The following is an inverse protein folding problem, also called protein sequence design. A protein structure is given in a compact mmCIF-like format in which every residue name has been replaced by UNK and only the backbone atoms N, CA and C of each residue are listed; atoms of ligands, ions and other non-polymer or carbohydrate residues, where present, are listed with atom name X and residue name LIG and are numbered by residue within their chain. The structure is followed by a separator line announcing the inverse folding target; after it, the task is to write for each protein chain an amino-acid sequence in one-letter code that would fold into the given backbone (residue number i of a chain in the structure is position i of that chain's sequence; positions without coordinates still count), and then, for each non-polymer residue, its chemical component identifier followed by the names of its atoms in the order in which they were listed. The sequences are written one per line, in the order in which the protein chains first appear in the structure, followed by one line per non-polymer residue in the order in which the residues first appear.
data_IF_750593159094
#
_entry.id   IF_750593159094
#
_cell.length_a   1.000
_cell.length_b   1.000
_cell.length_c   1.000
_cell.angle_alpha   90.00
_cell.angle_beta   90.00
_cell.angle_gamma   90.00
#
_symmetry.space_group_name_H-M   'P 1'
#
loop_
_entity.id
_entity.type
_entity.pdbx_description
1 polymer ?
#
# COMPACT_ATOMS: atom_id res chain seq x y z
N UNK A 1 18.27 25.63 -2.51
CA UNK A 1 18.01 26.58 -3.31
C UNK A 1 19.16 26.42 -4.14
N UNK A 2 20.57 27.16 -3.54
CA UNK A 2 21.59 27.57 -4.20
C UNK A 2 21.77 26.29 -5.33
N UNK A 3 21.86 24.81 -4.62
CA UNK A 3 22.64 23.82 -5.44
C UNK A 3 21.39 23.34 -6.45
N UNK A 4 19.97 23.96 -6.29
CA UNK A 4 19.25 23.42 -7.46
C UNK A 4 19.82 24.45 -8.32
N UNK A 5 19.62 25.67 -7.83
CA UNK A 5 19.78 26.92 -9.22
C UNK A 5 21.81 26.77 -9.75
N UNK A 6 22.45 26.11 -9.13
CA UNK A 6 23.25 25.16 -9.94
C UNK A 6 23.81 24.86 -10.52
N UNK A 7 22.43 23.40 -10.53
CA UNK A 7 22.59 22.64 -11.35
C UNK A 7 21.88 22.85 -12.82
N UNK A 8 20.46 24.09 -12.04
CA UNK A 8 20.09 24.86 -13.37
C UNK A 8 20.98 25.26 -14.60
N UNK A 9 21.93 25.93 -13.86
CA UNK A 9 23.15 26.60 -14.44
C UNK A 9 23.68 26.04 -15.05
N UNK A 10 23.91 24.84 -14.89
CA UNK A 10 25.30 23.79 -15.56
C UNK A 10 24.82 22.80 -16.39
N UNK A 11 24.66 21.60 -17.03
CA UNK A 11 24.66 21.37 -17.97
C UNK A 11 23.24 20.35 -17.66
N UNK A 12 22.86 20.62 -16.26
CA UNK A 12 21.38 19.72 -15.74
C UNK A 12 20.94 18.28 -15.79
N UNK A 13 21.91 17.48 -16.03
CA UNK A 13 21.97 15.97 -15.97
C UNK A 13 21.08 15.44 -14.82
N UNK A 14 20.44 14.15 -14.93
CA UNK A 14 19.65 13.57 -14.44
C UNK A 14 20.39 12.78 -13.52
N UNK A 15 21.87 12.61 -13.69
CA UNK A 15 22.86 12.06 -12.32
C UNK A 15 23.15 13.12 -11.86
N UNK A 16 23.54 14.39 -11.85
CA UNK A 16 24.02 15.20 -10.79
C UNK A 16 23.26 15.92 -10.18
N UNK A 17 21.50 15.72 -10.29
CA UNK A 17 20.50 16.36 -9.57
C UNK A 17 20.62 16.15 -8.12
N UNK A 18 20.19 17.81 -7.13
CA UNK A 18 20.84 17.68 -6.12
C UNK A 18 19.53 16.91 -5.17
N UNK A 19 19.11 15.80 -5.40
CA UNK A 19 18.34 14.81 -4.61
C UNK A 19 17.96 15.21 -2.80
N UNK A 20 19.03 15.30 -2.48
CA UNK A 20 19.08 15.35 -1.01
C UNK A 20 18.73 16.50 -0.68
N UNK A 21 19.71 17.78 -1.40
CA UNK A 21 19.28 19.22 -0.64
C UNK A 21 17.71 19.71 -1.11
N UNK A 22 17.30 19.14 -2.47
CA UNK A 22 15.73 19.29 -2.43
C UNK A 22 14.58 18.41 -1.54
N UNK A 23 15.26 17.11 -1.30
CA UNK A 23 14.71 16.53 0.18
C UNK A 23 14.37 16.84 1.43
N UNK A 24 15.54 17.39 2.08
CA UNK A 24 15.91 18.34 3.09
C UNK A 24 14.99 19.19 2.94
N UNK A 25 14.81 20.35 1.88
CA UNK A 25 13.96 21.60 2.00
C UNK A 25 12.44 20.87 2.27
N UNK A 26 12.11 19.80 1.65
CA UNK A 26 10.27 18.83 1.56
C UNK A 26 10.84 18.54 2.91
N UNK A 27 11.61 17.74 3.50
CA UNK A 27 11.74 17.99 5.47
C UNK A 27 11.63 18.51 6.16
N UNK A 28 11.86 20.16 6.17
CA UNK A 28 12.36 20.88 6.90
C UNK A 28 10.82 21.51 6.65
N UNK A 29 9.96 21.79 5.71
CA UNK A 29 8.63 22.91 5.55
C UNK A 29 7.93 21.87 5.68
N UNK A 30 7.42 20.36 5.49
CA UNK A 30 6.66 19.92 4.94
C UNK A 30 6.61 20.05 3.21
N UNK A 31 5.62 19.24 2.66
CA UNK A 31 5.84 19.16 1.09
C UNK A 31 4.47 20.38 1.10
N UNK A 32 3.50 20.33 1.39
CA UNK A 32 2.29 21.49 1.72
C UNK A 32 2.80 22.72 1.43
N UNK A 33 4.00 23.28 2.14
CA UNK A 33 4.73 24.62 2.60
C UNK A 33 5.40 24.86 2.53
N UNK A 34 6.60 24.29 1.28
CA UNK A 34 7.22 24.33 0.18
C UNK A 34 6.88 25.82 -0.41
N UNK A 35 8.05 26.29 -0.70
CA UNK A 35 8.24 28.14 -1.14
C UNK A 35 7.67 27.92 -2.62
N UNK A 36 6.93 28.69 -3.44
CA UNK A 36 6.44 28.66 -4.53
C UNK A 36 7.51 29.12 -5.41
N UNK A 37 8.84 29.60 -5.04
CA UNK A 37 10.28 29.96 -5.72
C UNK A 37 10.73 28.67 -5.75
N UNK A 38 11.17 28.02 -4.97
CA UNK A 38 11.48 26.22 -5.44
C UNK A 38 10.43 25.58 -5.67
N UNK A 39 9.38 25.65 -5.98
CA UNK A 39 8.23 24.77 -6.75
C UNK A 39 8.64 25.40 -8.39
N UNK A 40 8.48 26.76 -8.33
CA UNK A 40 8.72 26.96 -9.81
C UNK A 40 10.20 26.92 -10.23
N UNK A 41 11.24 26.37 -9.35
CA UNK A 41 12.61 26.42 -9.78
C UNK A 41 12.46 24.07 -10.29
N UNK A 42 11.84 23.71 -9.56
CA UNK A 42 11.50 21.92 -9.83
C UNK A 42 10.80 22.06 -10.92
N UNK A 43 9.60 22.91 -11.60
CA UNK A 43 8.62 22.79 -12.39
C UNK A 43 10.06 23.38 -13.49
N UNK A 44 10.75 24.06 -13.38
CA UNK A 44 11.59 24.12 -14.29
C UNK A 44 12.73 23.41 -15.19
N UNK A 45 13.33 22.93 -13.97
CA UNK A 45 13.73 21.58 -13.49
C UNK A 45 13.35 20.28 -14.40
N UNK A 46 11.76 20.09 -14.65
CA UNK A 46 11.39 19.37 -14.97
C UNK A 46 10.98 19.42 -16.44
N UNK A 47 10.76 20.69 -16.80
CA UNK A 47 10.66 20.95 -18.16
C UNK A 47 12.34 20.54 -19.13
N UNK A 48 12.69 20.74 -18.29
CA UNK A 48 14.31 20.56 -19.25
C UNK A 48 14.99 19.20 -19.23
N UNK A 49 13.87 17.74 -18.62
CA UNK A 49 13.89 16.61 -19.00
C UNK A 49 13.63 16.84 -20.71
N UNK A 50 14.27 15.74 -20.98
CA UNK A 50 14.02 15.25 -22.83
C UNK A 50 12.74 14.51 -22.85
N UNK A 51 12.38 14.24 -23.85
CA UNK A 51 10.79 13.79 -24.01
C UNK A 51 11.36 12.37 -23.89
N UNK A 52 9.81 11.26 -24.92
CA UNK A 52 10.01 10.18 -24.39
C UNK A 52 10.51 9.21 -25.07
N UNK A 53 11.02 8.30 -24.39
CA UNK A 53 12.35 7.67 -25.04
C UNK A 53 12.23 6.01 -26.09
N UNK A 54 13.14 5.45 -26.19
CA UNK A 54 13.89 4.12 -25.25
C UNK A 54 15.69 3.96 -25.22
N UNK A 55 16.29 3.97 -23.96
CA UNK A 55 16.83 2.34 -23.80
C UNK A 55 16.72 2.06 -22.23
N UNK A 56 16.54 1.03 -21.98
CA UNK A 56 16.86 0.15 -20.53
C UNK A 56 17.52 0.55 -19.57
N UNK A 57 18.02 2.15 -19.58
CA UNK A 57 20.12 2.20 -18.99
C UNK A 57 19.44 3.45 -18.80
N UNK A 58 19.29 3.76 -18.48
CA UNK A 58 18.78 5.54 -17.87
C UNK A 58 17.71 5.23 -16.56
N UNK A 59 18.01 4.48 -15.52
CA UNK A 59 17.46 4.50 -14.53
C UNK A 59 17.07 5.60 -14.11
N UNK A 60 18.17 6.35 -13.87
CA UNK A 60 18.11 7.98 -13.13
C UNK A 60 17.11 9.14 -13.15
N UNK A 61 17.45 9.01 -15.31
CA UNK A 61 16.26 10.03 -15.57
C UNK A 61 14.55 9.19 -14.91
N UNK A 62 14.40 8.44 -15.26
CA UNK A 62 13.00 7.95 -14.42
C UNK A 62 12.76 8.69 -13.05
N UNK A 63 13.80 7.97 -12.50
CA UNK A 63 13.46 8.04 -11.01
C UNK A 63 13.83 9.78 -10.49
N UNK A 64 14.71 10.79 -11.55
CA UNK A 64 14.19 12.08 -11.51
C UNK A 64 12.93 12.45 -11.77
N UNK A 65 12.86 11.90 -12.69
CA UNK A 65 10.72 12.12 -13.61
C UNK A 65 9.73 11.95 -12.59
N UNK A 66 10.17 10.38 -12.02
CA UNK A 66 8.88 10.12 -11.12
C UNK A 66 9.05 10.77 -9.87
N UNK A 67 10.03 11.30 -9.22
CA UNK A 67 10.65 12.22 -7.66
C UNK A 67 9.80 13.22 -8.20
N UNK A 68 9.75 14.24 -9.44
CA UNK A 68 9.56 15.64 -9.56
C UNK A 68 8.14 15.41 -10.01
N UNK A 69 7.42 14.59 -10.62
CA UNK A 69 6.24 14.28 -10.57
C UNK A 69 5.29 14.43 -9.55
N UNK A 70 5.81 13.60 -8.30
CA UNK A 70 5.49 13.40 -6.90
C UNK A 70 5.81 14.80 -6.17
N UNK A 71 6.56 15.40 -6.49
CA UNK A 71 7.09 16.40 -5.66
C UNK A 71 6.46 17.45 -5.80
N UNK A 72 6.02 18.18 -7.10
CA UNK A 72 5.05 18.80 -7.87
C UNK A 72 3.50 18.56 -7.70
N UNK A 73 2.77 17.65 -7.55
CA UNK A 73 2.11 17.08 -7.49
C UNK A 73 0.81 18.37 -7.03
N UNK A 74 0.78 18.90 -5.85
CA UNK A 74 0.13 19.79 -5.81
C UNK A 74 0.35 21.17 -5.73
N UNK A 75 1.64 21.42 -6.84
CA UNK A 75 1.81 22.59 -7.34
C UNK A 75 0.85 22.50 -9.04
N UNK A 76 0.65 20.84 -9.52
CA UNK A 76 -0.25 20.59 -10.46
C UNK A 76 -1.39 20.43 -10.36
N UNK A 77 -1.75 20.42 -9.23
CA UNK A 77 -3.49 20.30 -8.85
C UNK A 77 -3.29 18.82 -8.95
N UNK A 78 -2.69 17.90 -9.01
CA UNK A 78 -2.95 16.33 -9.21
C UNK A 78 -2.75 15.72 -7.96
N UNK A 79 -2.59 16.51 -6.66
CA UNK A 79 -2.50 15.95 -5.90
C UNK A 79 -3.43 14.35 -5.42
N UNK A 80 -2.95 13.36 -4.96
CA UNK A 80 -3.79 12.16 -4.89
C UNK A 80 -3.20 10.96 -4.21
N UNK A 81 -3.77 10.30 -3.29
CA UNK A 81 -3.47 9.21 -2.68
C UNK A 81 -2.09 8.61 -2.96
N UNK A 82 -1.93 8.20 -4.08
CA UNK A 82 -0.78 7.47 -5.00
C UNK A 82 -0.09 8.62 -4.90
N UNK A 83 0.30 9.78 -5.16
CA UNK A 83 1.02 10.64 -4.97
C UNK A 83 1.26 11.22 -3.55
N UNK A 84 0.96 11.17 -2.82
CA UNK A 84 1.02 11.55 -1.25
C UNK A 84 1.66 10.09 -0.63
N UNK A 85 1.56 8.86 -1.24
CA UNK A 85 2.50 7.93 -0.89
C UNK A 85 3.60 7.75 -1.37
N UNK A 86 3.66 8.15 -2.64
CA UNK A 86 5.33 7.76 -3.94
C UNK A 86 5.01 6.78 -4.26
N UNK A 87 4.08 6.10 -4.37
CA UNK A 87 3.92 4.58 -4.89
C UNK A 87 5.12 4.34 -6.30
N UNK A 88 4.72 5.00 -7.04
CA UNK A 88 5.59 5.06 -8.61
C UNK A 88 7.13 4.90 -7.76
N UNK A 89 7.75 5.54 -7.00
CA UNK A 89 9.08 5.88 -6.44
C UNK A 89 9.59 4.16 -6.05
N UNK A 90 8.76 3.75 -5.24
CA UNK A 90 8.64 2.46 -4.44
C UNK A 90 8.61 1.07 -5.36
N UNK A 91 8.42 1.64 -7.02
CA UNK A 91 8.42 0.35 -7.82
C UNK A 91 7.25 -0.77 -7.10
N UNK A 92 6.11 -0.27 -7.20
CA UNK A 92 5.62 -1.88 -6.29
C UNK A 92 5.36 -3.20 -6.81
N UNK A 93 5.28 -4.35 -6.08
CA UNK A 93 5.76 -5.78 -6.97
C UNK A 93 4.56 -5.56 -7.62
N UNK A 94 3.53 -5.54 -7.61
CA UNK A 94 2.30 -5.23 -8.48
C UNK A 94 1.88 -4.04 -8.86
N UNK A 95 1.72 -3.60 -10.26
CA UNK A 95 2.12 -2.63 -11.03
C UNK A 95 1.74 -2.87 -12.31
N UNK A 96 0.68 -3.10 -13.18
CA UNK A 96 0.86 -2.59 -14.22
C UNK A 96 1.25 -1.22 -14.57
N UNK A 97 2.37 -0.74 -14.13
CA UNK A 97 3.36 0.27 -15.07
C UNK A 97 3.75 -0.30 -16.22
N UNK A 98 3.70 -0.25 -17.03
CA UNK A 98 4.11 -0.87 -18.43
C UNK A 98 5.56 -0.56 -18.56
N UNK A 99 5.39 -2.20 -18.97
CA UNK A 99 7.16 -2.39 -19.52
C UNK A 99 7.81 -2.72 -17.87
N UNK A 100 7.30 -3.93 -17.13
CA UNK A 100 8.05 -4.59 -16.56
C UNK A 100 7.88 -6.30 -17.19
N UNK A 101 9.03 -6.80 -17.16
CA UNK A 101 9.11 -7.99 -17.80
C UNK A 101 7.96 -9.19 -17.22
N UNK A 102 7.60 -10.34 -17.61
CA UNK A 102 6.82 -11.42 -16.64
C UNK A 102 8.04 -11.95 -15.47
N UNK A 103 7.97 -11.32 -14.39
CA UNK A 103 8.62 -11.90 -13.33
C UNK A 103 8.16 -13.49 -12.93
N UNK A 104 8.88 -14.63 -12.83
CA UNK A 104 8.74 -15.57 -11.73
C UNK A 104 7.46 -15.62 -10.86
N UNK A 105 6.95 -16.09 -10.58
CA UNK A 105 6.24 -15.91 -8.65
C UNK A 105 6.82 -15.76 -7.81
N UNK A 106 7.63 -16.62 -7.59
CA UNK A 106 8.74 -16.66 -6.58
C UNK A 106 10.00 -15.44 -6.64
N UNK A 107 10.34 -15.14 -7.48
CA UNK A 107 10.81 -13.63 -7.60
C UNK A 107 10.06 -12.45 -7.17
N UNK A 108 8.57 -12.40 -7.86
CA UNK A 108 7.58 -11.35 -7.48
C UNK A 108 7.74 -11.50 -5.87
N UNK A 109 7.06 -12.69 -5.38
CA UNK A 109 6.87 -12.77 -4.08
C UNK A 109 8.33 -12.18 -2.88
N UNK A 110 9.37 -13.10 -3.32
CA UNK A 110 10.76 -12.19 -2.89
C UNK A 110 10.76 -10.76 -2.87
N UNK A 111 10.20 -10.27 -3.56
CA UNK A 111 10.63 -8.62 -4.17
C UNK A 111 9.66 -8.02 -3.04
N UNK A 112 8.31 -8.33 -3.58
CA UNK A 112 7.27 -7.94 -1.83
C UNK A 112 7.65 -8.01 -0.82
N UNK A 113 8.09 -9.41 0.05
CA UNK A 113 8.59 -9.58 1.51
C UNK A 113 10.03 -8.29 1.64
N UNK A 114 11.24 -8.38 0.60
CA UNK A 114 12.14 -7.44 0.74
C UNK A 114 11.31 -6.03 0.81
N UNK A 115 10.39 -5.39 0.36
CA UNK A 115 10.33 -4.34 0.31
C UNK A 115 9.35 -4.11 1.80
N UNK A 116 8.20 -4.89 1.85
CA UNK A 116 8.23 -4.73 3.28
C UNK A 116 8.85 -4.84 4.49
N UNK A 117 10.19 -5.58 4.46
CA UNK A 117 10.71 -5.59 5.29
C UNK A 117 11.37 -4.06 5.60
N UNK A 118 12.58 -3.56 4.52
CA UNK A 118 12.92 -2.46 3.69
C UNK A 118 11.56 -0.90 4.69
N UNK A 119 10.63 -1.12 4.45
CA UNK A 119 9.27 -0.31 4.50
C UNK A 119 9.43 0.01 6.38
N UNK A 120 9.17 -1.34 6.84
CA UNK A 120 9.12 -1.01 8.26
C UNK A 120 10.44 -0.95 8.70
N UNK A 121 11.56 -1.13 8.74
CA UNK A 121 12.98 -1.31 9.37
C UNK A 121 13.38 0.50 9.02
N UNK A 122 12.81 0.98 7.74
CA UNK A 122 13.30 1.98 7.64
C UNK A 122 12.42 2.98 8.73
N UNK A 123 10.87 2.52 9.24
CA UNK A 123 9.95 3.28 10.31
C UNK A 123 10.76 3.48 10.71
N UNK A 124 11.13 2.39 11.75
CA UNK A 124 11.78 1.52 13.27
C UNK A 124 13.37 2.62 13.15
N UNK A 125 14.00 2.66 12.31
CA UNK A 125 15.42 3.32 11.94
C UNK A 125 14.58 4.98 11.88
N UNK A 126 13.72 5.60 11.62
CA UNK A 126 13.28 7.03 12.13
C UNK A 126 13.48 6.87 13.61
N UNK A 127 12.51 6.01 14.14
CA UNK A 127 11.72 6.05 15.45
C UNK A 127 13.34 6.36 16.14
N UNK A 128 14.35 5.83 15.90
CA UNK A 128 15.37 4.86 16.69
C UNK A 128 15.95 6.93 16.95
N UNK A 129 16.52 7.03 15.63
CA UNK A 129 16.92 8.42 15.63
C UNK A 129 16.73 9.47 15.64
N UNK A 130 15.29 9.75 16.23
CA UNK A 130 14.42 10.32 16.30
C UNK A 130 14.19 10.64 18.29
N UNK A 131 14.28 9.26 19.06
CA UNK A 131 14.55 9.06 20.21
C UNK A 131 15.91 9.82 20.71
N UNK A 132 16.76 9.29 20.04
CA UNK A 132 18.84 9.61 19.88
C UNK A 132 18.82 11.01 19.75
N UNK A 133 17.95 11.64 19.39
CA UNK A 133 18.06 13.09 18.98
C UNK A 133 19.15 13.29 17.34
N UNK A 134 19.30 12.06 16.99
CA UNK A 134 20.36 12.32 15.73
C UNK A 134 19.88 12.39 14.39
N UNK A 135 18.25 13.30 14.22
CA UNK A 135 17.72 13.30 13.19
C UNK A 135 16.73 14.97 13.83
N UNK A 136 16.73 15.76 12.95
CA UNK A 136 15.50 17.15 12.83
C UNK A 136 14.66 17.11 12.06
N UNK A 137 14.48 15.61 11.36
CA UNK A 137 13.51 15.68 10.77
C UNK A 137 11.83 15.01 11.57
N UNK A 138 10.57 15.83 11.00
CA UNK A 138 9.25 15.97 11.71
C UNK A 138 9.64 15.81 13.30
N UNK A 139 10.19 16.82 13.89
CA UNK A 139 10.31 17.18 15.36
C UNK A 139 9.29 17.76 16.02
N UNK A 140 7.58 17.36 15.34
CA UNK A 140 6.61 18.04 16.16
C UNK A 140 5.71 16.65 16.50
N UNK A 141 5.63 16.79 18.13
CA UNK A 141 4.67 15.44 17.99
C UNK A 141 5.18 14.24 18.43
N UNK A 142 6.96 13.95 18.91
CA UNK A 142 8.00 13.56 19.24
C UNK A 142 7.04 11.89 20.31
N UNK A 143 6.69 10.86 19.77
CA UNK A 143 6.32 10.10 21.24
C UNK A 143 7.24 9.63 22.33
N UNK A 144 7.16 9.75 23.27
CA UNK A 144 7.96 9.19 24.97
C UNK A 144 8.83 7.91 24.52
N UNK A 145 9.58 7.44 24.78
CA UNK A 145 10.83 5.97 24.46
C UNK A 145 9.73 5.10 24.93
N UNK A 146 8.86 4.89 25.76
CA UNK A 146 8.12 3.66 25.73
C UNK A 146 7.23 3.41 24.51
N UNK A 147 6.46 4.82 23.88
CA UNK A 147 5.94 4.35 22.99
C UNK A 147 7.15 3.74 21.67
N UNK A 148 8.34 4.43 21.25
CA UNK A 148 9.78 3.90 20.39
C UNK A 148 9.70 2.49 20.76
N UNK A 149 9.87 1.90 21.78
CA UNK A 149 10.21 1.06 22.21
C UNK A 149 8.81 -0.06 22.01
N UNK A 150 7.76 0.44 21.96
CA UNK A 150 6.78 -0.68 22.07
C UNK A 150 6.46 -0.80 20.07
N UNK A 151 6.73 0.91 19.28
CA UNK A 151 6.39 0.87 18.16
C UNK A 151 7.92 -0.53 17.32
N UNK A 152 8.82 -0.25 17.68
CA UNK A 152 10.49 -1.27 17.24
C UNK A 152 9.70 -2.62 17.50
N UNK A 153 9.15 -3.16 18.63
CA UNK A 153 8.69 -4.89 19.28
C UNK A 153 7.63 -4.71 17.94
N UNK A 154 6.47 -4.02 17.51
CA UNK A 154 5.36 -4.17 17.25
C UNK A 154 5.71 -4.18 15.72
N UNK A 155 6.57 -3.11 15.11
CA UNK A 155 7.45 -3.62 13.41
C UNK A 155 8.44 -4.96 13.16
N UNK A 156 9.09 -4.76 14.30
CA UNK A 156 9.49 -6.55 14.74
C UNK A 156 8.74 -7.59 14.47
N UNK A 157 7.80 -7.59 14.94
CA UNK A 157 6.55 -8.92 14.90
C UNK A 157 5.99 -8.53 13.63
N UNK A 158 5.70 -7.28 13.00
CA UNK A 158 5.02 -6.94 11.44
C UNK A 158 5.78 -7.74 10.61
N UNK A 159 7.07 -7.91 10.79
CA UNK A 159 8.14 -7.85 9.63
C UNK A 159 8.73 -9.54 9.36
N UNK A 160 8.36 -10.25 10.84
CA UNK A 160 9.02 -11.53 11.12
C UNK A 160 7.85 -12.66 10.34
N UNK A 161 7.23 -12.71 9.22
CA UNK A 161 6.59 -13.51 8.57
C UNK A 161 7.65 -13.13 7.28
N UNK A 162 7.66 -12.29 7.10
CA UNK A 162 8.25 -11.47 5.72
C UNK A 162 9.83 -12.09 5.64
N UNK A 163 10.38 -11.69 6.88
CA UNK A 163 12.18 -12.43 7.09
C UNK A 163 12.14 -14.03 6.87
N UNK A 164 11.00 -15.09 7.70
CA UNK A 164 11.01 -16.44 7.78
C UNK A 164 10.68 -16.49 5.92
N UNK A 165 9.81 -15.96 5.30
CA UNK A 165 9.67 -16.18 4.47
C UNK A 165 10.89 -16.04 3.04
N UNK A 166 11.69 -15.19 3.33
CA UNK A 166 13.44 -14.59 2.49
C UNK A 166 14.33 -15.69 2.90
N UNK A 167 14.10 -16.40 3.88
CA UNK A 167 15.03 -17.08 5.15
C UNK A 167 15.86 -16.86 5.62
N UNK A 168 15.30 -15.14 5.72
CA UNK A 168 16.50 -14.69 6.96
C UNK A 168 16.11 -14.94 8.19
N UNK A 169 16.48 -16.02 8.66
CA UNK A 169 16.22 -16.49 9.88
C UNK A 169 16.60 -15.24 10.93
N UNK A 170 15.61 -14.67 11.75
CA UNK A 170 16.27 -13.82 12.60
C UNK A 170 17.69 -14.21 13.21
N UNK A 171 18.62 -13.55 12.78
CA UNK A 171 20.15 -14.13 13.33
C UNK A 171 20.02 -13.71 14.73
N UNK A 172 19.19 -14.17 15.46
CA UNK A 172 19.06 -14.10 17.14
C UNK A 172 19.93 -15.36 16.77
N UNK A 173 21.15 -15.11 17.51
CA UNK A 173 22.13 -15.84 18.47
C UNK A 173 21.62 -16.17 19.41
N UNK A 174 20.70 -17.18 20.39
CA UNK A 174 20.29 -17.58 21.69
C UNK A 174 19.25 -17.14 21.86
N UNK A 175 18.17 -17.30 21.21
CA UNK A 175 16.95 -16.65 22.33
C UNK A 175 16.27 -14.98 21.91
N UNK A 176 17.23 -13.92 22.03
CA UNK A 176 17.21 -12.53 22.05
C UNK A 176 16.10 -12.36 20.44
N UNK A 177 14.94 -11.49 20.70
CA UNK A 177 14.62 -10.96 19.96
C UNK A 177 15.35 -9.94 18.93
N UNK A 178 14.96 -10.08 17.47
CA UNK A 178 15.87 -9.02 16.53
C UNK A 178 15.64 -7.71 17.11
N UNK A 179 16.80 -7.15 16.82
CA UNK A 179 16.56 -5.53 17.67
C UNK A 179 16.51 -4.83 15.89
N UNK A 180 15.79 -3.61 16.41
CA UNK A 180 15.62 -3.07 15.41
C UNK A 180 16.32 -2.03 14.76
N UNK A 181 17.94 -1.82 15.55
CA UNK A 181 19.47 -2.31 14.80
C UNK A 181 19.78 -3.42 13.82
N UNK A 182 19.65 -4.45 14.14
CA UNK A 182 19.62 -5.71 13.38
C UNK A 182 18.63 -5.59 12.23
N UNK A 183 17.49 -5.16 12.63
CA UNK A 183 16.72 -5.00 11.39
C UNK A 183 16.75 -4.04 10.29
N UNK A 184 17.40 -2.72 10.42
CA UNK A 184 18.24 -1.79 9.52
C UNK A 184 19.57 -2.25 9.11
N UNK A 185 20.09 -3.20 9.37
CA UNK A 185 21.51 -3.64 8.73
C UNK A 185 20.65 -4.35 7.82
N UNK A 186 19.90 -5.62 8.09
CA UNK A 186 19.23 -6.42 7.12
C UNK A 186 18.69 -5.98 6.18
N UNK A 187 17.68 -4.78 6.45
CA UNK A 187 16.91 -4.10 5.65
C UNK A 187 18.48 -3.39 3.88
N UNK A 188 18.96 -3.05 4.21
CA UNK A 188 19.82 -2.44 3.76
C UNK A 188 20.33 -3.07 2.69
N UNK A 189 20.81 -4.49 3.51
CA UNK A 189 21.82 -5.40 2.52
C UNK A 189 20.77 -5.95 1.52
N UNK A 190 19.48 -6.21 2.06
CA UNK A 190 18.77 -7.10 1.02
C UNK A 190 18.11 -5.65 -0.40
N UNK A 191 18.38 -4.57 -0.61
CA UNK A 191 18.76 -3.95 -1.49
C UNK A 191 19.21 -2.20 -1.83
N UNK A 192 20.17 -2.33 -1.53
CA UNK A 192 20.96 -1.12 -0.94
C UNK A 192 20.98 -0.12 -2.32
N UNK A 193 20.50 -0.54 -3.60
CA UNK A 193 20.41 -0.05 -4.84
C UNK A 193 19.33 0.83 -4.93
N UNK A 194 18.29 0.51 -3.85
CA UNK A 194 16.92 1.09 -3.94
C UNK A 194 16.91 2.19 -2.84
N UNK A 195 18.09 1.99 -2.34
CA UNK A 195 18.13 2.80 -0.93
C UNK A 195 17.58 3.89 -1.17
N UNK A 196 17.99 5.14 -2.14
CA UNK A 196 17.71 6.72 -2.52
C UNK A 196 16.11 6.44 -3.16
N UNK A 197 15.78 5.60 -3.67
CA UNK A 197 14.04 5.21 -4.02
C UNK A 197 13.28 5.41 -2.88
N UNK A 198 13.59 4.52 -1.44
CA UNK A 198 12.66 4.80 -0.50
C UNK A 198 13.18 6.09 0.25
N UNK A 199 14.18 6.60 0.12
CA UNK A 199 13.86 8.32 0.87
C UNK A 199 13.61 8.99 -0.13
N UNK A 200 13.71 9.11 -1.14
CA UNK A 200 12.87 10.28 -2.02
C UNK A 200 11.29 9.79 -1.90
N UNK A 201 10.94 8.12 -1.49
CA UNK A 201 9.14 8.44 -1.17
C UNK A 201 8.80 9.16 0.27
N UNK A 202 9.47 9.70 0.78
CA UNK A 202 8.96 10.25 2.13
C UNK A 202 9.39 11.73 1.87
N UNK A 203 7.91 12.00 1.94
CA UNK A 203 7.60 13.38 1.36
C UNK A 203 6.43 14.02 1.91
N UNK A 204 6.50 14.17 3.24
CA UNK A 204 5.86 13.98 3.96
C UNK A 204 4.84 15.71 4.15
N UNK A 205 3.56 15.62 3.90
CA UNK A 205 2.77 17.28 3.91
C UNK A 205 3.21 18.03 4.94
N UNK A 206 2.91 17.37 6.25
CA UNK A 206 3.30 18.34 7.26
C UNK A 206 4.82 17.93 8.14
N UNK A 207 5.44 18.50 8.74
CA UNK A 207 6.47 18.58 10.28
C UNK A 207 6.29 17.60 10.95
N UNK A 208 5.08 16.77 11.67
CA UNK A 208 4.55 16.05 12.39
C UNK A 208 5.08 14.47 12.40
N UNK A 209 5.52 13.95 13.36
CA UNK A 209 6.54 12.97 13.76
C UNK A 209 5.63 11.88 13.02
N UNK A 210 4.56 11.64 13.63
CA UNK A 210 3.78 10.35 13.08
C UNK A 210 3.57 10.52 11.77
N UNK A 211 3.67 11.27 11.34
CA UNK A 211 3.22 11.43 9.72
C UNK A 211 3.85 10.08 8.83
N UNK A 212 5.49 9.93 9.42
CA UNK A 212 6.25 9.06 8.82
C UNK A 212 6.00 7.92 8.90
N UNK A 213 5.76 7.10 10.34
CA UNK A 213 4.77 6.20 10.60
C UNK A 213 3.71 5.84 9.57
N UNK A 214 2.85 6.50 10.00
CA UNK A 214 1.27 7.05 9.03
C UNK A 214 1.90 6.37 7.39
N UNK A 215 2.92 7.26 7.00
CA UNK A 215 3.75 7.04 5.30
C UNK A 215 3.77 5.44 5.09
N UNK A 216 4.58 5.37 5.98
CA UNK A 216 5.56 3.66 5.72
C UNK A 216 4.40 2.67 6.19
N UNK A 217 3.63 3.08 6.92
CA UNK A 217 2.21 1.72 6.75
C UNK A 217 1.57 1.59 5.84
N UNK A 218 1.07 2.96 5.41
CA UNK A 218 0.26 2.59 4.03
C UNK A 218 1.13 2.15 3.07
N UNK A 219 2.09 2.58 2.57
CA UNK A 219 2.54 2.08 1.56
C UNK A 219 3.00 0.44 2.05
N UNK A 220 3.36 0.19 3.05
CA UNK A 220 3.18 -1.40 3.78
C UNK A 220 2.28 -2.60 3.14
N UNK A 221 0.97 -1.27 3.85
CA UNK A 221 -0.85 -2.00 3.08
C UNK A 221 -0.69 -2.39 1.28
N UNK A 222 -0.07 -1.38 0.78
CA UNK A 222 0.06 -1.20 -0.70
C UNK A 222 0.77 -1.95 -1.04
N UNK A 223 1.89 -2.46 -0.74
CA UNK A 223 2.84 -3.61 -0.96
C UNK A 223 2.14 -5.03 -0.96
N UNK A 224 1.35 -4.79 -0.04
CA UNK A 224 0.91 -6.35 0.70
C UNK A 224 -0.42 -6.29 -0.17
N UNK A 225 -1.28 -5.51 -0.48
CA UNK A 225 -2.47 -5.64 -1.30
C UNK A 225 -1.94 -6.10 -2.72
N UNK A 226 -0.89 -5.32 -3.24
CA UNK A 226 0.02 -5.55 -4.73
C UNK A 226 0.14 -6.95 -4.99
N UNK A 227 0.47 -7.64 -3.76
CA UNK A 227 0.82 -8.59 -3.47
C UNK A 227 -0.62 -9.88 -3.73
N UNK A 228 -1.61 -9.33 -2.79
CA UNK A 228 -2.80 -10.49 -2.87
C UNK A 228 -3.52 -10.25 -4.48
N UNK A 229 -3.51 -8.96 -4.81
CA UNK A 229 -3.55 -8.95 -6.43
C UNK A 229 -3.38 -9.93 -7.05
N UNK A 230 -1.60 -10.46 -6.99
CA UNK A 230 -0.81 -11.43 -8.39
C UNK A 230 -1.77 -12.94 -7.57
N UNK A 231 -1.87 -13.23 -6.26
CA UNK A 231 -2.37 -14.03 -6.37
C UNK A 231 -3.30 -14.71 -6.52
N UNK A 232 -4.17 -13.87 -6.29
CA UNK A 232 -5.94 -14.03 -6.73
C UNK A 232 -5.86 -14.13 -8.25
N UNK A 233 -4.78 -12.99 -9.00
CA UNK A 233 -5.36 -13.19 -10.50
C UNK A 233 -4.96 -14.63 -10.90
N UNK A 234 -3.51 -15.39 -10.40
CA UNK A 234 -2.57 -16.60 -10.51
C UNK A 234 -3.94 -17.82 -9.96
N UNK A 235 -4.88 -17.82 -9.17
CA UNK A 235 -5.70 -18.40 -8.47
C UNK A 235 -6.94 -18.44 -9.43
N UNK A 236 -7.26 -17.30 -10.05
CA UNK A 236 -8.22 -17.11 -11.28
C UNK A 236 -7.80 -17.99 -12.58
N UNK A 237 -6.47 -17.66 -12.93
CA UNK A 237 -6.18 -18.44 -14.20
C UNK A 237 -6.07 -20.21 -13.44
N UNK A 238 -5.28 -20.62 -12.30
CA UNK A 238 -5.47 -21.55 -11.94
C UNK A 238 -6.86 -22.45 -12.27
N UNK A 239 -8.23 -21.96 -11.18
CA UNK A 239 -9.29 -22.45 -11.59
C UNK A 239 -9.81 -22.35 -13.46
N UNK A 240 -9.40 -21.55 -14.05
CA UNK A 240 -9.61 -21.74 -15.79
C UNK A 240 -8.52 -22.85 -15.83
N UNK A 241 -7.76 -22.85 -15.73
CA UNK A 241 -6.83 -24.31 -16.44
C UNK A 241 -6.64 -25.66 -15.10
N UNK A 242 -7.50 -25.92 -15.13
CA UNK A 242 -8.46 -27.21 -14.65
C UNK A 242 -7.19 -27.80 -13.33
N UNK A 243 -6.24 -26.61 -12.62
CA UNK A 243 -5.33 -26.59 -11.65
C UNK A 243 -5.92 -26.12 -9.97
N UNK A 244 -7.18 -27.15 -9.39
CA UNK A 244 -7.58 -26.94 -8.53
C UNK A 244 -6.35 -26.36 -6.90
N UNK A 245 -5.36 -27.80 -6.93
CA UNK A 245 -4.59 -27.43 -5.93
C UNK A 245 -3.86 -26.22 -5.83
N UNK A 246 -3.37 -25.86 -6.93
CA UNK A 246 -2.50 -24.50 -7.26
C UNK A 246 -3.96 -23.45 -7.21
N UNK A 247 -5.06 -23.21 -7.11
CA UNK A 247 -5.83 -22.84 -7.02
C UNK A 247 -5.48 -22.49 -5.22
N UNK A 248 -5.82 -23.22 -4.44
CA UNK A 248 -6.15 -23.42 -3.50
C UNK A 248 -4.57 -22.99 -3.23
N UNK A 249 -3.76 -23.36 -2.78
CA UNK A 249 -2.63 -22.73 -2.41
C UNK A 249 -1.83 -21.30 -2.63
N UNK A 250 -2.53 -20.90 -3.92
CA UNK A 250 -2.59 -19.11 -4.26
C UNK A 250 -3.39 -18.48 -2.88
N UNK A 251 -4.77 -18.78 -3.00
CA UNK A 251 -5.67 -18.48 -2.02
C UNK A 251 -5.09 -18.95 -0.67
N UNK A 252 -4.68 -19.65 -0.52
CA UNK A 252 -3.98 -20.24 1.49
C UNK A 252 -2.81 -19.26 1.36
N UNK A 253 -1.99 -18.79 0.70
CA UNK A 253 -1.05 -17.65 0.78
C UNK A 253 -1.06 -16.42 0.92
N UNK A 254 -2.09 -16.56 -0.18
CA UNK A 254 -3.10 -14.70 0.19
C UNK A 254 -3.51 -14.57 1.41
N UNK A 255 -4.26 -15.58 1.96
CA UNK A 255 -4.62 -15.50 3.57
C UNK A 255 -3.58 -15.13 4.33
N UNK A 256 -2.61 -16.07 4.32
CA UNK A 256 -1.15 -16.04 5.48
C UNK A 256 -0.59 -14.30 5.38
N UNK A 257 -0.65 -14.00 3.68
CA UNK A 257 0.24 -12.19 3.95
C UNK A 257 -1.23 -11.65 4.51
N UNK A 258 -2.56 -11.78 4.67
CA UNK A 258 -3.36 -11.18 5.26
C UNK A 258 -3.17 -11.25 7.02
N UNK A 259 -3.03 -12.69 7.50
CA UNK A 259 -2.94 -12.83 8.87
C UNK A 259 -1.31 -12.33 8.83
N UNK A 260 -0.68 -12.32 8.29
CA UNK A 260 0.82 -11.69 8.96
C UNK A 260 0.87 -10.74 9.18
N UNK A 261 0.35 -9.91 8.37
CA UNK A 261 0.16 -8.24 8.36
C UNK A 261 -0.53 -7.94 9.74
N UNK A 262 -1.35 -8.34 10.39
CA UNK A 262 -2.05 -7.49 11.70
C UNK A 262 -1.50 -7.23 12.61
N UNK A 263 0.11 -7.29 12.60
CA UNK A 263 0.57 -6.17 13.80
C UNK A 263 1.16 -4.92 12.73
N UNK A 264 0.56 -4.86 11.97
CA UNK A 264 0.87 -3.41 10.86
C UNK A 264 -0.01 -2.13 12.02
N UNK A 265 -1.11 -3.03 12.04
CA UNK A 265 -2.69 -2.39 12.21
C UNK A 265 -1.97 -2.26 13.95
N UNK A 266 -1.60 -2.89 14.64
CA UNK A 266 -0.80 -2.80 16.15
C UNK A 266 -0.22 -1.41 16.03
N UNK A 267 1.37 -1.56 15.30
CA UNK A 267 2.12 -0.50 15.12
C UNK A 267 1.44 0.71 14.76
N UNK A 268 0.82 0.61 13.94
CA UNK A 268 -0.30 1.66 13.32
C UNK A 268 -0.90 2.30 14.48
N UNK A 269 -1.48 1.67 15.34
CA UNK A 269 -1.95 1.91 16.48
C UNK A 269 -1.95 2.93 17.64
N UNK A 270 -0.22 2.33 17.26
CA UNK A 270 0.39 3.53 18.17
C UNK A 270 0.95 5.19 18.06
N UNK A 271 0.19 5.58 16.86
CA UNK A 271 -0.04 6.69 15.99
C UNK A 271 -0.87 7.74 17.23
N UNK A 272 -0.55 9.00 17.50
CA UNK A 272 -1.20 9.78 18.51
C UNK A 272 -2.49 10.64 17.23
N UNK A 273 -3.33 10.49 18.17
CA UNK A 273 -4.88 10.89 17.57
C UNK A 273 -4.45 12.49 16.61
N UNK A 274 -3.86 13.30 17.65
CA UNK A 274 -3.36 14.59 18.03
C UNK A 274 -2.52 14.95 16.37
N UNK A 275 -1.64 14.11 16.46
CA UNK A 275 -0.68 13.78 15.27
C UNK A 275 -1.29 13.93 14.03
N UNK A 276 -2.23 13.19 14.10
CA UNK A 276 -3.36 12.55 12.83
C UNK A 276 -4.36 13.68 12.27
N UNK A 277 -4.63 14.33 13.41
CA UNK A 277 -5.69 15.30 13.38
C UNK A 277 -4.94 16.80 12.52
N UNK A 278 -3.49 16.93 13.05
CA UNK A 278 -2.77 17.72 12.72
C UNK A 278 -2.35 17.39 10.76
N UNK A 279 -1.85 16.61 10.97
CA UNK A 279 -1.29 16.58 9.59
C UNK A 279 -2.32 16.25 8.25
N UNK A 280 -3.34 16.02 8.54
CA UNK A 280 -4.77 15.47 7.93
C UNK A 280 -5.48 16.72 7.26
N UNK A 281 -5.30 17.34 7.92
CA UNK A 281 -5.48 19.01 7.16
C UNK A 281 -4.79 19.45 5.96
N UNK A 282 -3.95 19.01 5.64
CA UNK A 282 -2.75 18.72 4.52
C UNK A 282 -2.59 17.90 3.62
N UNK A 283 -4.10 16.95 3.57
CA UNK A 283 -3.70 15.90 3.24
C UNK A 283 -4.92 15.43 2.20
N UNK A 284 -5.68 17.14 1.98
CA UNK A 284 -6.76 17.51 1.04
C UNK A 284 -6.76 16.37 0.00
N UNK A 285 -7.71 16.17 -0.82
CA UNK A 285 -7.63 15.01 -2.19
C UNK A 285 -7.35 13.97 -1.94
N UNK A 286 -6.01 13.35 -1.04
CA UNK A 286 -5.73 12.24 -0.87
C UNK A 286 -6.60 11.02 0.55
N UNK A 287 -6.94 10.18 -0.32
CA UNK A 287 -7.46 9.12 0.40
C UNK A 287 -7.44 7.73 0.10
N UNK A 288 -7.26 6.51 1.00
CA UNK A 288 -7.40 5.49 0.99
C UNK A 288 -8.52 4.98 0.10
N UNK A 289 -9.19 5.82 -0.09
CA UNK A 289 -10.30 5.64 -0.90
C UNK A 289 -10.37 5.51 -2.57
N UNK A 290 -8.91 6.03 -3.15
CA UNK A 290 -8.46 5.80 -4.37
C UNK A 290 -7.35 5.05 -4.07
N UNK A 291 -7.08 3.75 -3.02
CA UNK A 291 -5.88 2.61 -3.36
C UNK A 291 -6.26 1.64 -4.33
N UNK A 292 -5.16 1.85 -5.25
CA UNK A 292 -5.91 1.48 -6.43
C UNK A 292 -5.52 -0.26 -6.40
N UNK A 293 -4.36 -0.59 -5.61
CA UNK A 293 -4.14 -2.65 -5.67
C UNK A 293 -5.03 -2.43 -4.39
N UNK A 294 -6.08 -2.07 -3.22
CA UNK A 294 -7.16 -2.76 -2.91
C UNK A 294 -8.30 -2.64 -3.65
N UNK A 295 -8.38 -1.88 -4.86
CA UNK A 295 -9.43 -1.87 -5.58
C UNK A 295 -9.34 -3.09 -6.45
N UNK A 296 -8.31 -3.11 -6.90
CA UNK A 296 -7.82 -4.58 -7.85
C UNK A 296 -8.13 -6.25 -7.01
N UNK A 297 -7.74 -5.97 -5.23
CA UNK A 297 -7.88 -6.78 -4.65
C UNK A 297 -9.21 -7.47 -4.73
N UNK A 298 -10.18 -6.92 -4.49
CA UNK A 298 -11.75 -6.11 -4.48
C UNK A 298 -12.54 -6.75 -5.61
N UNK A 299 -12.17 -5.96 -6.78
CA UNK A 299 -11.94 -6.64 -8.29
C UNK A 299 -11.79 -8.01 -8.47
N UNK A 300 -10.77 -8.82 -8.09
CA UNK A 300 -9.91 -9.93 -8.64
C UNK A 300 -10.85 -11.16 -7.98
N UNK A 301 -11.43 -10.71 -6.07
CA UNK A 301 -12.52 -11.13 -5.89
C UNK A 301 -13.59 -12.03 -6.23
N UNK A 302 -14.23 -10.76 -6.70
CA UNK A 302 -16.23 -10.65 -7.49
C UNK A 302 -15.79 -9.60 -8.26
N UNK A 303 -16.55 -9.80 -9.59
CA UNK A 303 -16.83 -9.04 -10.35
C UNK A 303 -17.73 -8.07 -9.23
N UNK A 304 -17.47 -6.59 -9.09
CA UNK A 304 -18.54 -5.68 -8.50
C UNK A 304 -19.74 -5.12 -9.71
N UNK A 305 -20.44 -5.17 -8.75
CA UNK A 305 -21.90 -4.47 -9.59
C UNK A 305 -21.97 -2.95 -10.17
N UNK A 306 -23.18 -2.71 -11.36
CA UNK A 306 -22.83 -1.37 -11.35
C UNK A 306 -22.43 -0.22 -10.62
N UNK A 307 -23.72 -0.03 -9.41
CA UNK A 307 -23.74 0.84 -8.62
C UNK A 307 -22.12 1.04 -8.04
N UNK A 308 -21.36 -0.23 -7.95
CA UNK A 308 -20.30 -0.17 -6.61
C UNK A 308 -19.03 -0.06 -7.91
N UNK A 309 -19.09 0.02 -8.78
CA UNK A 309 -18.17 0.56 -10.32
C UNK A 309 -18.56 2.02 -10.31
N UNK A 310 -19.86 2.62 -10.38
CA UNK A 310 -19.86 4.08 -10.18
C UNK A 310 -20.15 4.90 -9.12
N UNK A 311 -19.60 3.97 -7.93
CA UNK A 311 -19.31 4.87 -6.87
C UNK A 311 -17.66 5.67 -6.79
N UNK A 312 -17.50 6.79 -5.73
CA UNK A 312 -16.54 7.45 -5.95
C UNK A 312 -15.10 6.77 -5.92
N UNK A 313 -15.03 5.59 -5.29
CA UNK A 313 -14.13 4.69 -4.44
C UNK A 313 -13.63 4.19 -6.20
N UNK A 314 -14.20 3.42 -7.12
CA UNK A 314 -13.72 2.93 -8.45
C UNK A 314 -13.72 3.97 -9.75
N UNK A 315 -14.40 5.38 -9.43
CA UNK A 315 -14.38 6.60 -10.29
C UNK A 315 -12.85 6.77 -9.87
N UNK A 316 -12.43 7.05 -8.90
CA UNK A 316 -10.52 7.52 -8.63
C UNK A 316 -9.65 6.15 -8.87
N UNK A 317 -9.81 5.22 -9.81
CA UNK A 317 -9.09 4.69 -10.08
C UNK A 317 -9.41 3.73 -11.72
N UNK A 318 -9.76 4.60 -12.57
CA UNK A 318 -10.23 4.54 -13.96
C UNK A 318 -9.41 3.54 -14.85
N UNK A 319 -8.22 3.09 -14.10
CA UNK A 319 -7.54 1.83 -14.88
C UNK A 319 -8.24 0.73 -14.30
N UNK A 320 -9.05 0.73 -13.10
CA UNK A 320 -9.32 -0.54 -12.65
C UNK A 320 -10.94 -0.96 -12.95
N UNK A 321 -11.01 0.23 -13.33
CA UNK A 321 -12.67 -0.27 -13.72
C UNK A 321 -12.86 -0.17 -15.42
N UNK A 322 -11.99 0.00 -15.80
CA UNK A 322 -11.67 -0.30 -17.46
C UNK A 322 -11.25 -1.71 -17.23
N UNK A 323 -10.49 -2.46 -16.87
CA UNK A 323 -9.92 -3.89 -16.23
C UNK A 323 -11.17 -4.38 -16.15
N UNK A 324 -11.86 -3.81 -14.81
CA UNK A 324 -13.56 -4.98 -15.10
C UNK A 324 -14.39 -4.48 -16.15
N UNK A 325 -15.00 -3.63 -16.69
CA UNK A 325 -15.38 -3.53 -17.62
C UNK A 325 -15.19 -4.27 -19.03
N UNK A 326 -13.61 -4.87 -19.07
CA UNK A 326 -13.39 -5.27 -20.25
C UNK A 326 -13.19 -6.88 -19.82
N UNK A 327 -14.12 -7.27 -19.11
CA UNK A 327 -14.16 -8.59 -17.93
C UNK A 327 -13.15 -9.71 -17.44
N UNK A 328 -11.94 -8.83 -16.76
CA UNK A 328 -11.11 -9.11 -15.55
C UNK A 328 -12.18 -10.45 -15.22
N UNK A 329 -11.02 -11.15 -15.26
CA UNK A 329 -11.29 -12.77 -15.04
C UNK A 329 -11.36 -12.60 -13.30
N UNK A 330 -12.15 -13.47 -12.38
CA UNK A 330 -12.59 -12.98 -11.39
C UNK A 330 -12.19 -15.01 -10.49
N UNK A 331 -12.02 -14.68 -9.03
CA UNK A 331 -12.03 -15.86 -8.72
C UNK A 331 -13.62 -16.85 -8.12
N UNK A 332 -14.38 -16.18 -7.82
CA UNK A 332 -16.06 -16.16 -7.92
C UNK A 332 -16.47 -16.55 -9.29
N UNK A 333 -15.99 -15.99 -10.41
CA UNK A 333 -16.48 -16.39 -11.59
C UNK A 333 -15.97 -17.85 -12.08
N UNK A 334 -14.38 -17.70 -11.74
CA UNK A 334 -13.96 -18.87 -12.48
C UNK A 334 -14.31 -20.53 -11.27
N UNK A 335 -14.72 -19.94 -10.16
CA UNK A 335 -14.89 -21.30 -9.38
C UNK A 335 -16.48 -21.48 -9.80
N UNK A 336 -16.88 -20.69 -9.88
CA UNK A 336 -18.61 -21.14 -10.49
C UNK A 336 -18.13 -21.61 -12.08
N UNK A 337 -18.07 -20.92 -13.08
CA UNK A 337 -17.83 -21.53 -14.24
C UNK A 337 -17.16 -23.08 -13.89
N UNK A 338 -15.96 -23.45 -13.24
CA UNK A 338 -15.49 -24.79 -13.20
C UNK A 338 -16.26 -25.69 -12.68
N UNK A 339 -17.39 -25.42 -11.74
CA UNK A 339 -18.34 -25.86 -10.77
C UNK A 339 -19.21 -26.40 -11.92
N UNK A 340 -19.88 -25.44 -12.56
CA UNK A 340 -21.02 -25.43 -13.43
C UNK A 340 -20.86 -26.58 -14.72
N UNK A 341 -19.04 -26.43 -15.24
CA UNK A 341 -19.12 -27.03 -16.09
C UNK A 341 -18.05 -28.41 -15.63
N UNK A 342 -18.50 -28.72 -14.88
CA UNK A 342 -17.99 -30.23 -13.95
C UNK A 342 -16.66 -30.40 -13.74
N UNK A 343 -15.85 -29.70 -14.32
CA UNK A 343 -14.10 -29.56 -14.14
C UNK A 343 -13.73 -29.43 -12.31
N UNK A 344 -14.40 -28.33 -11.30
CA UNK A 344 -14.34 -28.83 -10.49
C UNK A 344 -15.38 -29.20 -9.62
N UNK A 345 -15.18 -30.69 -8.83
CA UNK A 345 -15.98 -31.71 -8.15
C UNK A 345 -15.58 -32.49 -7.26
N UNK A 346 -16.55 -32.60 -6.31
CA UNK A 346 -15.86 -33.56 -5.03
C UNK A 346 -14.95 -32.94 -4.35
N UNK A 347 -13.46 -33.62 -3.55
CA UNK A 347 -12.77 -33.01 -2.86
C UNK A 347 -11.85 -31.92 -3.25
N UNK A 348 -11.99 -31.66 -4.47
CA UNK A 348 -11.20 -30.66 -5.23
C UNK A 348 -11.97 -29.41 -5.16
N UNK A 349 -13.52 -29.66 -5.44
CA UNK A 349 -14.39 -28.64 -5.11
C UNK A 349 -14.37 -28.17 -3.66
N UNK A 350 -14.57 -29.12 -2.96
CA UNK A 350 -14.41 -28.44 -1.46
C UNK A 350 -13.24 -28.00 -0.73
N UNK A 351 -11.91 -28.32 -1.25
CA UNK A 351 -10.49 -27.81 -1.31
C UNK A 351 -10.45 -26.25 -1.73
N UNK A 352 -10.89 -26.10 -2.59
CA UNK A 352 -11.14 -24.32 -3.01
C UNK A 352 -11.87 -24.05 -2.66
N UNK A 353 -13.43 -24.58 -2.07
CA UNK A 353 -14.28 -23.68 -1.06
C UNK A 353 -13.79 -23.04 0.07
N UNK A 354 -12.77 -24.31 1.00
CA UNK A 354 -12.57 -24.14 2.07
C UNK A 354 -11.22 -22.80 2.11
N UNK A 355 -10.67 -22.98 1.01
CA UNK A 355 -9.60 -21.57 0.53
C UNK A 355 -10.27 -20.28 0.24
N UNK A 356 -11.33 -20.43 -0.55
CA UNK A 356 -12.28 -19.09 -0.65
C UNK A 356 -13.00 -18.97 0.63
N UNK A 357 -13.43 -19.59 1.70
CA UNK A 357 -13.69 -19.29 2.74
C UNK A 357 -12.70 -18.45 4.19
N UNK A 358 -11.41 -19.23 4.22
CA UNK A 358 -10.76 -18.84 4.80
C UNK A 358 -9.86 -17.25 4.26
N UNK A 359 -9.70 -17.17 3.28
CA UNK A 359 -9.34 -15.91 2.50
C UNK A 359 -10.71 -15.06 2.59
N UNK A 360 -11.86 -15.07 2.91
CA UNK A 360 -12.92 -14.58 2.98
C UNK A 360 -12.98 -13.88 4.32
N UNK A 361 -12.91 -14.27 5.10
CA UNK A 361 -12.57 -14.46 7.16
C UNK A 361 -11.68 -13.58 6.96
N UNK A 362 -10.64 -13.86 6.47
CA UNK A 362 -9.27 -12.93 6.80
C UNK A 362 -9.46 -11.59 6.11
N UNK A 363 -10.28 -11.34 5.15
CA UNK A 363 -10.39 -9.60 4.18
C UNK A 363 -10.82 -9.17 5.11
N UNK A 364 -12.54 -9.82 5.53
CA UNK A 364 -13.48 -8.99 6.32
C UNK A 364 -12.89 -8.91 7.08
N UNK A 365 -12.29 -9.46 8.13
CA UNK A 365 -11.24 -9.62 9.42
C UNK A 365 -9.90 -8.30 9.67
N UNK A 366 -9.74 -7.66 8.28
CA UNK A 366 -8.96 -7.04 8.17
C UNK A 366 -10.06 -5.61 7.87
N UNK A 367 -10.77 -5.66 7.05
CA UNK A 367 -12.06 -4.19 7.14
C UNK A 367 -12.43 -4.22 8.06
N UNK A 368 -12.48 -5.12 9.29
CA UNK A 368 -13.07 -4.53 10.47
C UNK A 368 -12.33 -3.91 11.36
N UNK A 369 -10.86 -4.30 11.32
CA UNK A 369 -10.29 -4.12 12.02
C UNK A 369 -9.43 -2.41 11.93
N UNK A 370 -9.86 -1.95 10.23
CA UNK A 370 -9.49 -0.80 9.34
C UNK A 370 -10.63 0.20 9.64
N UNK A 371 -11.89 -0.66 10.17
CA UNK A 371 -12.93 0.33 10.74
C UNK A 371 -12.41 0.75 12.31
N UNK A 372 -12.45 0.21 12.83
CA UNK A 372 -12.14 -0.02 13.78
C UNK A 372 -11.09 1.13 14.69
N UNK A 373 -9.90 1.28 13.91
CA UNK A 373 -8.94 2.20 13.87
C UNK A 373 -8.95 3.42 13.14
N UNK A 374 -9.70 3.59 11.88
CA UNK A 374 -10.20 5.00 11.45
C UNK A 374 -11.03 5.52 12.33
N UNK A 375 -12.01 4.67 13.22
CA UNK A 375 -13.08 5.72 13.86
C UNK A 375 -12.04 6.35 15.45
N UNK A 376 -11.47 5.39 15.78
CA UNK A 376 -11.00 5.80 16.95
C UNK A 376 -9.80 7.13 16.41
N UNK A 377 -9.41 7.13 15.34
CA UNK A 377 -8.45 8.29 14.56
C UNK A 377 -9.02 9.18 14.59
N UNK A 378 -10.13 9.21 14.14
CA UNK A 378 -11.03 10.33 14.11
C UNK A 378 -11.72 10.98 14.92
N UNK A 379 -12.00 9.98 15.86
CA UNK A 379 -13.62 10.63 16.67
C UNK A 379 -14.50 11.06 16.41
N UNK A 380 -15.38 11.87 17.59
CA UNK A 380 -16.37 11.85 17.43
C UNK A 380 -17.23 13.42 17.20
N UNK A 381 -15.85 13.77 16.43
CA UNK A 381 -16.33 15.30 15.83
C UNK A 381 -16.46 15.13 13.95
N UNK A 382 -17.38 15.90 13.85
CA UNK A 382 -17.39 15.61 12.33
C UNK A 382 -16.22 16.80 12.25
N UNK A 383 -15.53 15.96 11.16
CA UNK A 383 -14.40 16.71 10.38
C UNK A 383 -14.72 17.95 9.38
N UNK A 384 -14.48 18.99 9.60
CA UNK A 384 -14.41 20.05 8.87
C UNK A 384 -14.18 20.25 7.58
N UNK A 385 -12.86 18.97 6.91
CA UNK A 385 -12.89 18.12 5.47
C UNK A 385 -13.75 16.86 5.44
N UNK A 386 -14.63 17.04 4.81
CA UNK A 386 -15.17 16.04 3.90
C UNK A 386 -14.22 14.73 4.24
N UNK A 387 -15.19 13.83 5.25
CA UNK A 387 -14.47 12.26 4.79
C UNK A 387 -16.16 11.61 4.79
N UNK A 388 -16.53 11.58 4.02
CA UNK A 388 -17.99 10.79 4.25
C UNK A 388 -16.91 8.99 4.39
N UNK A 389 -16.17 8.61 4.96
CA UNK A 389 -14.63 7.80 5.30
C UNK A 389 -16.03 6.57 5.87
N UNK A 390 -15.88 7.17 7.26
CA UNK A 390 -16.23 6.00 8.39
C UNK A 390 -17.82 5.30 7.99
N UNK A 391 -18.91 6.50 7.27
CA UNK A 391 -19.84 5.73 6.54
C UNK A 391 -19.75 4.73 5.54
N UNK A 392 -18.88 5.07 4.54
CA UNK A 392 -18.06 4.61 3.41
C UNK A 392 -17.68 3.26 4.26
N UNK A 393 -16.79 3.70 5.20
CA UNK A 393 -15.93 2.08 5.37
C UNK A 393 -17.15 0.85 6.21
N UNK A 394 -17.98 1.44 7.22
CA UNK A 394 -18.86 0.78 7.26
C UNK A 394 -19.75 0.15 6.63
N UNK A 395 -20.25 1.25 5.67
CA UNK A 395 -21.05 -0.05 4.26
C UNK A 395 -20.24 -1.61 3.64
N UNK A 396 -19.13 -0.92 3.62
CA UNK A 396 -18.18 -2.18 2.68
C UNK A 396 -17.76 -3.17 3.25
N UNK A 397 -17.97 -2.65 4.97
CA UNK A 397 -17.27 -3.84 5.53
C UNK A 397 -17.61 -4.95 5.47
N UNK A 398 -19.57 -5.14 5.55
CA UNK A 398 -20.18 -6.62 5.47
C UNK A 398 -20.02 -6.96 3.65
N UNK A 399 -20.00 -6.58 2.99
CA UNK A 399 -19.90 -6.99 1.54
C UNK A 399 -19.06 -7.99 1.81
N UNK A 400 -19.75 -8.74 0.84
CA UNK A 400 -19.30 -10.56 0.45
C UNK A 400 -18.26 -10.63 -0.32
N UNK A 401 -17.20 -10.73 0.24
CA UNK A 401 -15.84 -11.42 -0.57
C UNK A 401 -15.91 -11.93 -1.69
N UNK A 402 -16.23 -12.56 -1.65
CA UNK A 402 -17.07 -14.08 -2.53
C UNK A 402 -18.77 -14.26 -2.72
N UNK A 403 -19.14 -14.68 -3.56
CA UNK A 403 -20.56 -14.87 -3.13
C UNK A 403 -20.71 -16.18 -4.17
N UNK A 404 -19.89 -17.13 -4.50
CA UNK A 404 -20.10 -18.82 -4.90
C UNK A 404 -20.11 -19.42 -3.77
N UNK A 405 -19.26 -18.99 -2.69
CA UNK A 405 -19.39 -19.74 -1.64
C UNK A 405 -20.17 -19.51 -0.30
N UNK A 406 -20.49 -18.96 -0.44
CA UNK A 406 -21.28 -17.48 0.39
C UNK A 406 -22.78 -18.85 1.57
N UNK A 407 -23.54 -18.77 2.07
CA UNK A 407 -24.51 -19.38 2.17
C UNK A 407 -25.24 -18.85 1.72
N UNK A 408 -26.63 -19.13 0.65
CA UNK A 408 -27.87 -18.67 0.14
C UNK A 408 -28.31 -17.73 1.62
N UNK A 409 -28.75 -16.88 1.67
CA UNK A 409 -29.78 -16.56 2.56
C UNK A 409 -31.10 -17.20 2.67
N UNK A 410 -32.09 -17.81 3.75
CA UNK A 410 -32.84 -18.13 3.80
C UNK A 410 -34.31 -17.07 2.77
N UNK A 411 -35.05 -17.75 1.68
CA UNK A 411 -35.62 -17.21 1.08
C UNK A 411 -36.71 -16.47 2.12
N UNK A 412 -36.83 -15.25 1.65
CA UNK A 412 -37.70 -14.56 2.34
C UNK A 412 -39.09 -15.08 2.32
N UNK A 413 -40.11 -15.40 3.25
CA UNK A 413 -41.41 -16.23 3.25
C UNK A 413 -41.85 -14.29 3.14
N UNK A 414 -42.27 -14.38 1.95
CA UNK A 414 -43.34 -13.27 2.09
C UNK A 414 -44.68 -14.36 2.25
N UNK A 415 -44.74 -14.38 3.18
CA UNK A 415 -46.37 -14.43 3.54
C UNK A 415 -47.23 -12.98 3.36
N UNK A 416 -47.42 -12.81 2.39
CA UNK A 416 -48.48 -11.48 2.13
C UNK A 416 -49.47 -12.15 3.27
N UNK A 417 -49.69 -11.28 4.27
CA UNK A 417 -51.26 -11.17 4.81
C UNK A 417 -52.34 -9.88 3.76
N UNK A 418 -53.36 -11.20 3.98
CA UNK A 418 -54.42 -10.85 2.98
C UNK A 418 -55.51 -10.23 3.96
N UNK A 419 -55.84 -9.11 4.07
CA UNK A 419 -56.84 -8.49 4.78
C UNK A 419 -58.43 -8.94 4.69
N UNK A 420 -59.09 -9.14 5.47
CA UNK A 420 -60.11 -9.33 5.14
C UNK A 420 -61.04 -8.12 5.83
#
# INVERSE_FOLDING_TARGET
MHELTSWLAGAATPHTFPFTAVLDTFHRTGKHFVAGEMLALLDEARRRLPGPRPTADDDRRSLLSDFLDVALDKWDGRYDYRSYLALRLLRMPCGTDEQRPAVDDATGRRSRDRLLVRLIADALAFEMSAAERATDLLPQGRPPPAVVAKRCRLGIRAVTPALNRLGIAAVAGDGEPVSATALRTVATDLDAAGDLRLRLSMLPVHVTHDEYLFIRVLQAYECLFAGLADELRAAALALTGDAPCSAAERLGHARELLGGASPIFSLLATMQPESFRTFRQYTEGASAIQSRSYKLVESLCRAPGEDRLDSAAYRSVPEVRALVRSGQPTVDEAYRSAVRTGRLRGPDRDLVARAMDAFAEALLQWRRTHLRLAVRMLGSRPGTGYTEGTPYLAAVRELPVFTAVAPVPPPTDSTEGCPA
#
